data_IF_628040211035
#
_entry.id   IF_628040211035
#
_cell.length_a   1.000
_cell.length_b   1.000
_cell.length_c   1.000
_cell.angle_alpha   90.00
_cell.angle_beta   90.00
_cell.angle_gamma   90.00
#
_symmetry.space_group_name_H-M   'P 1'
#
loop_
_entity.id
_entity.type
_entity.pdbx_description
1 polymer ?
#
# COMPACT_ATOMS: atom_id res chain seq x y z
N UNK A 1 -5.36 -10.54 26.68
CA UNK A 1 -5.76 -9.74 25.83
C UNK A 1 -5.45 -10.34 24.89
N UNK A 2 -6.96 -10.21 24.12
CA UNK A 2 -7.26 -10.95 22.87
C UNK A 2 -5.99 -10.98 22.02
N UNK A 3 -6.06 -10.03 21.59
CA UNK A 3 -5.12 -9.31 20.24
C UNK A 3 -3.94 -10.15 20.37
N UNK A 4 -3.10 -10.58 21.41
CA UNK A 4 -2.13 -11.15 21.76
C UNK A 4 -1.95 -12.94 22.26
N UNK A 5 -3.23 -13.16 22.73
CA UNK A 5 -2.98 -14.43 23.77
C UNK A 5 -3.97 -15.73 22.78
N UNK A 6 -5.74 -14.99 22.56
CA UNK A 6 -6.23 -15.38 22.06
C UNK A 6 -6.24 -16.01 20.51
N UNK A 7 -6.30 -17.67 20.52
CA UNK A 7 -6.00 -18.27 19.65
C UNK A 7 -7.54 -18.68 18.86
N UNK A 8 -7.26 -18.25 17.86
CA UNK A 8 -8.46 -18.73 16.48
C UNK A 8 -8.11 -19.45 14.96
N UNK A 9 -8.45 -20.11 14.75
CA UNK A 9 -8.19 -20.55 13.17
C UNK A 9 -9.04 -19.36 12.07
N UNK A 10 -7.93 -18.85 11.41
CA UNK A 10 -7.68 -17.85 10.69
C UNK A 10 -8.89 -17.79 9.09
N UNK A 11 -9.22 -19.31 9.02
CA UNK A 11 -9.57 -19.54 7.84
C UNK A 11 -9.44 -18.48 6.45
N UNK A 12 -9.63 -17.80 5.84
CA UNK A 12 -9.69 -17.34 4.22
C UNK A 12 -9.09 -16.21 4.34
N UNK A 13 -8.73 -15.46 5.46
CA UNK A 13 -7.80 -14.62 5.67
C UNK A 13 -6.46 -15.10 5.51
N UNK A 14 -6.34 -16.76 6.01
CA UNK A 14 -4.99 -17.00 5.93
C UNK A 14 -4.65 -17.57 4.17
N UNK A 15 -5.45 -17.50 3.36
CA UNK A 15 -5.16 -17.85 1.77
C UNK A 15 -4.04 -16.39 1.45
N UNK A 16 -3.65 -15.28 2.14
CA UNK A 16 -3.05 -14.09 1.77
C UNK A 16 -1.46 -15.11 1.81
N UNK A 17 -1.12 -15.56 2.86
CA UNK A 17 0.15 -16.66 2.93
C UNK A 17 0.08 -17.34 1.85
N UNK A 18 -0.88 -18.56 1.72
CA UNK A 18 -0.71 -19.44 0.81
C UNK A 18 -0.74 -18.99 -0.69
N UNK A 19 -1.37 -17.99 -1.14
CA UNK A 19 -1.27 -17.04 -2.34
C UNK A 19 0.19 -16.32 -2.44
N UNK A 20 0.61 -15.49 -1.39
CA UNK A 20 1.80 -14.96 -1.56
C UNK A 20 2.90 -16.00 -1.77
N UNK A 21 3.35 -17.49 -1.30
CA UNK A 21 4.11 -18.30 -1.16
C UNK A 21 3.74 -18.62 -2.41
N UNK A 22 2.89 -19.02 -3.44
CA UNK A 22 2.50 -19.57 -4.90
C UNK A 22 2.83 -18.82 -5.66
N UNK A 23 2.40 -16.77 -5.61
CA UNK A 23 3.64 -16.52 -6.38
C UNK A 23 5.32 -15.90 -6.36
N UNK A 24 5.75 -15.88 -4.92
CA UNK A 24 7.02 -15.90 -4.91
C UNK A 24 7.81 -16.97 -4.96
N UNK A 25 7.46 -18.29 -5.03
CA UNK A 25 8.01 -19.20 -5.98
C UNK A 25 7.55 -19.82 -7.56
N UNK A 26 6.97 -18.38 -8.57
CA UNK A 26 6.70 -18.56 -9.37
C UNK A 26 6.08 -19.98 -9.95
N UNK A 27 5.34 -20.51 -8.74
CA UNK A 27 4.48 -21.51 -9.44
C UNK A 27 3.21 -21.24 -9.72
N UNK A 28 2.78 -20.22 -9.58
CA UNK A 28 1.30 -19.41 -10.08
C UNK A 28 1.47 -17.76 -10.64
N UNK A 29 1.08 -17.96 -12.04
CA UNK A 29 0.56 -15.75 -11.68
C UNK A 29 -1.40 -15.56 -11.59
N UNK A 30 -1.54 -14.60 -11.44
CA UNK A 30 -2.57 -14.03 -11.76
C UNK A 30 -3.17 -14.35 -12.60
N UNK A 31 -3.41 -15.16 -13.80
CA UNK A 31 -4.31 -15.56 -14.93
C UNK A 31 -4.03 -16.71 -15.01
N UNK A 32 -3.07 -17.84 -13.93
CA UNK A 32 -2.86 -19.10 -14.21
C UNK A 32 -4.21 -20.44 -14.03
N UNK A 33 -4.60 -21.23 -14.89
CA UNK A 33 -6.20 -21.40 -14.75
C UNK A 33 -6.08 -22.27 -13.49
N UNK A 34 -7.14 -22.93 -12.71
CA UNK A 34 -7.30 -23.52 -11.85
C UNK A 34 -8.43 -24.45 -12.22
N UNK A 35 -8.74 -25.84 -12.00
CA UNK A 35 -9.71 -26.31 -12.10
C UNK A 35 -10.31 -26.50 -10.85
N UNK A 36 -11.51 -26.12 -10.42
CA UNK A 36 -12.05 -25.97 -9.12
C UNK A 36 -13.07 -27.09 -9.28
N UNK A 37 -13.83 -27.77 -10.62
CA UNK A 37 -14.09 -28.67 -10.52
C UNK A 37 -14.30 -29.63 -9.83
N UNK A 38 -15.19 -30.21 -8.85
CA UNK A 38 -16.77 -29.86 -8.99
C UNK A 38 -16.96 -28.91 -8.16
N UNK A 39 -16.59 -28.39 -7.75
CA UNK A 39 -17.00 -27.53 -6.35
C UNK A 39 -16.56 -28.20 -5.18
N UNK A 40 -16.20 -29.85 -5.02
CA UNK A 40 -15.51 -30.17 -3.41
C UNK A 40 -14.34 -30.95 -4.49
N UNK A 41 -13.53 -31.24 -2.99
CA UNK A 41 -12.24 -31.60 -3.10
C UNK A 41 -12.40 -33.27 -1.70
N UNK A 42 -11.84 -34.47 -2.09
CA UNK A 42 -12.47 -35.31 -1.10
C UNK A 42 -10.41 -35.97 -0.51
N UNK A 43 -10.10 -35.89 0.95
CA UNK A 43 -9.44 -36.52 1.68
C UNK A 43 -9.35 -37.57 2.60
N UNK A 44 -9.51 -38.84 1.88
CA UNK A 44 -10.09 -39.67 3.07
C UNK A 44 -11.20 -39.91 2.91
N UNK A 45 -12.04 -39.82 4.31
CA UNK A 45 -13.63 -39.18 4.53
C UNK A 45 -14.04 -37.96 4.38
N UNK A 46 -13.12 -37.14 4.53
CA UNK A 46 -13.39 -35.48 4.43
C UNK A 46 -13.48 -35.11 3.29
N UNK A 47 -14.75 -34.53 3.44
CA UNK A 47 -14.95 -33.51 1.79
C UNK A 47 -14.83 -32.28 1.97
N UNK A 48 -14.32 -30.98 1.19
CA UNK A 48 -14.37 -29.46 1.83
C UNK A 48 -14.91 -29.46 0.43
N UNK A 49 -15.73 -28.42 0.51
CA UNK A 49 -16.28 -28.00 -0.85
C UNK A 49 -16.31 -26.15 -0.78
N UNK A 50 -16.50 -25.87 -1.41
CA UNK A 50 -16.54 -24.44 -1.74
C UNK A 50 -17.61 -23.69 -1.45
N UNK A 51 -17.66 -22.40 -1.08
CA UNK A 51 -18.88 -21.83 -0.44
C UNK A 51 -19.70 -21.57 -1.61
N UNK A 52 -18.99 -21.23 -2.72
CA UNK A 52 -19.44 -21.03 -4.30
C UNK A 52 -19.91 -22.22 -4.98
N UNK A 53 -20.71 -22.70 -5.73
CA UNK A 53 -21.19 -24.04 -6.42
C UNK A 53 -20.59 -23.52 -7.51
N UNK A 54 -19.93 -24.24 -8.92
CA UNK A 54 -20.08 -24.29 -9.92
C UNK A 54 -18.69 -23.33 -10.66
N UNK A 55 -17.71 -23.20 -9.88
CA UNK A 55 -16.64 -21.72 -10.38
C UNK A 55 -16.05 -22.28 -11.30
N UNK A 56 -15.83 -23.85 -11.89
CA UNK A 56 -15.44 -24.22 -13.35
C UNK A 56 -13.85 -24.37 -12.94
N UNK A 57 -13.43 -23.31 -14.17
CA UNK A 57 -11.94 -23.28 -14.55
C UNK A 57 -11.86 -21.87 -14.28
N UNK A 58 -10.87 -21.24 -13.19
CA UNK A 58 -11.10 -19.75 -12.72
C UNK A 58 -9.58 -19.39 -12.39
N UNK A 59 -8.84 -18.59 -12.61
CA UNK A 59 -7.84 -17.77 -13.05
C UNK A 59 -7.22 -17.63 -11.49
N UNK A 60 -5.85 -17.57 -10.85
CA UNK A 60 -5.70 -17.50 -9.64
C UNK A 60 -6.33 -16.25 -8.91
N UNK A 61 -6.27 -15.06 -9.52
CA UNK A 61 -6.75 -14.04 -8.79
C UNK A 61 -8.24 -14.62 -8.64
N UNK A 62 -8.69 -15.25 -9.13
CA UNK A 62 -10.18 -15.82 -8.95
C UNK A 62 -10.79 -16.49 -7.92
N UNK A 63 -9.70 -17.54 -7.57
CA UNK A 63 -9.43 -18.57 -6.52
C UNK A 63 -9.71 -17.69 -5.03
N UNK A 64 -8.54 -16.27 -4.77
CA UNK A 64 -8.58 -15.56 -3.88
C UNK A 64 -9.69 -14.46 -3.65
N UNK A 65 -10.44 -14.01 -4.71
CA UNK A 65 -11.54 -12.88 -5.14
C UNK A 65 -13.14 -13.39 -4.38
N UNK A 66 -13.13 -15.22 -5.01
CA UNK A 66 -14.50 -15.84 -4.99
C UNK A 66 -13.94 -16.65 -3.42
N UNK A 67 -12.96 -16.46 -2.45
CA UNK A 67 -12.35 -17.39 -1.44
C UNK A 67 -12.71 -18.43 -2.02
N UNK A 68 -12.36 -19.18 -3.09
CA UNK A 68 -12.52 -20.93 -3.58
C UNK A 68 -11.56 -21.56 -2.29
N UNK A 69 -11.94 -22.29 -1.51
CA UNK A 69 -11.58 -23.21 -0.78
C UNK A 69 -10.78 -24.37 -1.86
N UNK A 70 -11.08 -25.07 -2.96
CA UNK A 70 -10.99 -26.13 -3.51
C UNK A 70 -9.53 -25.68 -4.30
N UNK A 71 -9.49 -24.08 -4.95
CA UNK A 71 -8.38 -23.34 -5.55
C UNK A 71 -7.65 -23.46 -4.40
N UNK A 72 -7.39 -23.00 -2.90
CA UNK A 72 -5.88 -22.79 -2.38
C UNK A 72 -6.13 -23.73 -1.78
N UNK A 73 -6.71 -25.04 -2.00
CA UNK A 73 -5.97 -26.50 -1.72
C UNK A 73 -5.42 -27.35 -2.75
N UNK A 74 -5.61 -26.76 -4.19
CA UNK A 74 -4.57 -26.83 -5.11
C UNK A 74 -3.57 -25.75 -5.02
N UNK A 75 -3.57 -24.65 -4.50
CA UNK A 75 -2.29 -24.19 -4.78
C UNK A 75 -1.69 -24.57 -3.74
N UNK A 76 -1.96 -24.68 -2.30
CA UNK A 76 -1.17 -25.41 -1.36
C UNK A 76 -0.45 -26.69 -1.63
N UNK A 77 -1.20 -28.02 -2.62
CA UNK A 77 -0.90 -28.60 -2.92
C UNK A 77 -0.18 -28.93 -3.81
N UNK A 78 0.05 -27.71 -4.67
CA UNK A 78 1.02 -27.47 -5.49
C UNK A 78 2.73 -26.65 -5.07
N UNK A 79 2.56 -25.94 -3.56
CA UNK A 79 3.48 -25.49 -3.15
C UNK A 79 4.44 -26.85 -2.15
N UNK A 80 2.93 -27.74 -2.15
CA UNK A 80 3.99 -28.60 -0.67
C UNK A 80 4.26 -28.25 0.38
N UNK A 81 4.55 -29.06 1.48
CA UNK A 81 4.57 -28.93 2.36
C UNK A 81 5.70 -28.11 3.15
N UNK A 82 6.78 -28.45 2.65
CA UNK A 82 7.96 -27.36 2.93
C UNK A 82 8.20 -26.45 2.72
N UNK A 83 7.36 -26.01 1.70
CA UNK A 83 7.18 -23.99 1.05
C UNK A 83 6.50 -23.77 1.96
N UNK A 84 5.06 -24.33 1.87
CA UNK A 84 4.05 -23.68 3.03
C UNK A 84 4.65 -23.45 4.10
N UNK A 85 4.73 -24.39 4.91
CA UNK A 85 5.40 -23.97 5.85
C UNK A 85 6.91 -23.15 6.16
N UNK A 86 7.39 -22.90 5.56
CA UNK A 86 8.82 -21.50 5.29
C UNK A 86 7.83 -20.59 4.95
N UNK A 87 6.73 -20.52 4.19
CA UNK A 87 5.88 -19.05 4.21
C UNK A 87 5.31 -19.16 5.56
N UNK A 88 5.05 -20.12 5.83
CA UNK A 88 4.24 -19.23 7.36
C UNK A 88 5.02 -19.32 8.38
N UNK A 89 6.23 -19.49 8.46
CA UNK A 89 7.46 -19.13 9.33
C UNK A 89 7.99 -17.71 8.92
N UNK A 90 8.31 -17.35 7.70
CA UNK A 90 8.67 -16.04 7.04
C UNK A 90 7.53 -14.82 7.14
N UNK A 91 6.33 -15.47 7.49
CA UNK A 91 5.01 -14.19 7.91
C UNK A 91 5.04 -14.14 9.13
N UNK A 92 5.49 -14.98 10.12
CA UNK A 92 5.91 -14.76 11.31
C UNK A 92 4.83 -15.42 12.49
N UNK A 93 4.29 -16.56 11.64
CA UNK A 93 3.50 -17.32 12.60
C UNK A 93 4.24 -18.65 13.33
N UNK A 94 3.59 -19.30 14.36
CA UNK A 94 4.42 -19.85 14.97
C UNK A 94 5.38 -19.33 16.35
N UNK A 95 5.30 -18.12 16.16
CA UNK A 95 6.38 -17.18 16.93
C UNK A 95 6.13 -15.48 17.36
N UNK A 96 6.27 -15.43 18.64
CA UNK A 96 6.17 -13.94 19.18
C UNK A 96 6.76 -13.05 18.59
N UNK A 97 6.01 -11.82 18.16
CA UNK A 97 6.61 -11.21 17.62
C UNK A 97 6.57 -9.42 18.04
N UNK A 98 5.48 -9.25 18.87
CA UNK A 98 5.39 -8.28 19.90
C UNK A 98 6.45 -8.19 20.97
N UNK A 99 7.72 -7.62 21.30
CA UNK A 99 8.26 -7.96 22.43
C UNK A 99 7.78 -6.73 24.01
N UNK A 100 6.39 -6.03 23.31
CA UNK A 100 6.15 -5.29 24.64
C UNK A 100 5.43 -6.01 25.18
N UNK A 101 4.90 -7.17 24.35
CA UNK A 101 3.19 -7.83 25.79
C UNK A 101 4.19 -9.14 26.20
N UNK A 102 4.61 -8.95 27.04
CA UNK A 102 4.48 -10.22 28.29
C UNK A 102 3.39 -11.27 27.77
N UNK A 103 4.01 -12.70 27.46
CA UNK A 103 2.61 -13.57 27.31
C UNK A 103 2.02 -13.88 26.10
N UNK A 104 2.79 -13.08 24.76
CA UNK A 104 2.27 -13.59 23.64
C UNK A 104 2.34 -14.83 23.66
N UNK A 105 1.33 -15.53 22.80
CA UNK A 105 1.23 -16.63 22.23
C UNK A 105 1.93 -16.81 21.03
N UNK A 106 2.87 -17.64 20.79
CA UNK A 106 3.31 -18.06 19.64
C UNK A 106 2.55 -18.65 18.30
N UNK A 107 1.42 -18.81 18.46
CA UNK A 107 0.41 -19.74 17.72
C UNK A 107 0.89 -21.11 17.68
N UNK A 108 -0.52 -21.90 16.93
CA UNK A 108 -0.44 -23.10 16.61
C UNK A 108 0.10 -23.56 14.99
N UNK A 109 1.13 -23.91 14.93
CA UNK A 109 1.62 -24.12 13.25
C UNK A 109 2.36 -25.62 13.68
N UNK A 110 2.06 -26.32 12.24
CA UNK A 110 2.41 -27.77 12.03
C UNK A 110 4.05 -27.75 11.84
N UNK A 111 4.49 -28.52 12.52
CA UNK A 111 5.96 -28.86 11.19
C UNK A 111 5.59 -29.31 9.96
N UNK A 112 6.40 -28.49 9.10
CA UNK A 112 6.45 -29.15 7.91
C UNK A 112 6.28 -30.62 7.73
N UNK A 113 7.32 -31.49 8.49
CA UNK A 113 8.09 -32.79 7.87
C UNK A 113 6.53 -33.21 8.37
N UNK A 114 5.46 -33.16 9.83
CA UNK A 114 4.39 -33.91 9.43
C UNK A 114 3.02 -33.56 8.67
N UNK A 115 3.08 -32.82 8.18
CA UNK A 115 2.16 -32.23 7.02
C UNK A 115 1.34 -33.32 6.01
N UNK A 116 0.70 -33.91 6.60
CA UNK A 116 0.06 -35.05 5.50
C UNK A 116 -1.11 -34.39 4.33
N UNK A 117 -1.29 -34.96 3.46
CA UNK A 117 -2.18 -34.15 2.39
C UNK A 117 -3.18 -33.52 2.93
N UNK A 118 -3.61 -34.10 4.31
CA UNK A 118 -5.26 -33.91 4.35
C UNK A 118 -4.68 -32.59 5.15
N UNK A 119 -4.03 -32.47 6.13
CA UNK A 119 -3.56 -31.43 6.85
C UNK A 119 -2.83 -30.05 6.07
N UNK A 120 -2.09 -30.64 5.03
CA UNK A 120 -1.86 -29.42 3.94
C UNK A 120 -3.00 -28.67 3.12
N UNK A 121 -4.14 -29.84 2.63
CA UNK A 121 -5.18 -29.02 2.52
C UNK A 121 -5.87 -28.28 3.66
N UNK A 122 -5.94 -28.25 4.74
CA UNK A 122 -6.53 -28.06 6.14
C UNK A 122 -6.01 -26.47 5.95
N UNK A 123 -4.55 -26.49 6.38
CA UNK A 123 -3.59 -25.14 6.59
C UNK A 123 -3.71 -24.62 5.29
N UNK A 124 -3.91 -24.93 3.75
CA UNK A 124 -4.01 -24.20 2.74
C UNK A 124 -4.63 -23.03 2.53
N UNK A 125 -6.26 -23.06 3.45
CA UNK A 125 -7.45 -22.33 3.43
C UNK A 125 -7.61 -21.75 4.84
N UNK A 126 -6.10 -21.94 5.87
CA UNK A 126 -6.44 -21.57 6.89
C UNK A 126 -7.60 -22.30 8.24
N UNK A 127 -7.29 -23.26 8.11
CA UNK A 127 -7.94 -24.46 8.70
C UNK A 127 -6.61 -25.36 9.65
N UNK A 128 -6.74 -25.66 10.75
CA UNK A 128 -5.44 -26.38 11.40
C UNK A 128 -4.51 -25.54 12.14
N UNK A 129 -4.62 -24.57 12.14
CA UNK A 129 -3.55 -23.46 11.95
C UNK A 129 -4.23 -22.48 13.28
N UNK A 130 -3.50 -22.27 14.23
CA UNK A 130 -4.30 -21.32 15.17
C UNK A 130 -2.84 -19.94 14.99
N UNK A 131 -3.55 -19.07 15.11
CA UNK A 131 -2.79 -17.93 14.89
C UNK A 131 -3.61 -16.48 15.93
N UNK A 132 -2.46 -15.44 16.64
CA UNK A 132 -3.16 -14.70 16.82
C UNK A 132 -3.56 -12.94 16.25
N UNK A 133 -4.39 -12.42 16.29
CA UNK A 133 -4.86 -11.35 15.67
C UNK A 133 -3.31 -10.19 15.52
N UNK A 134 -2.51 -9.79 16.31
CA UNK A 134 -1.09 -9.25 16.40
C UNK A 134 -0.60 -10.00 14.95
N UNK A 135 -0.09 -11.65 14.81
CA UNK A 135 -0.06 -12.17 14.27
C UNK A 135 -0.40 -11.95 12.23
N UNK A 136 -1.65 -12.22 12.46
CA UNK A 136 -2.53 -12.20 11.50
C UNK A 136 -2.39 -10.40 10.32
N UNK A 137 -2.95 -9.92 11.56
CA UNK A 137 -2.49 -8.07 11.28
C UNK A 137 -1.23 -8.13 11.01
N UNK A 138 0.01 -8.45 11.56
CA UNK A 138 1.43 -8.18 10.92
C UNK A 138 1.79 -9.09 9.71
N UNK A 139 1.41 -9.84 9.31
CA UNK A 139 1.19 -10.88 7.61
C UNK A 139 0.27 -9.80 6.80
N UNK A 140 -0.61 -9.04 6.98
CA UNK A 140 -1.38 -8.45 6.38
C UNK A 140 -0.46 -7.10 6.07
N UNK A 141 0.20 -6.57 6.95
CA UNK A 141 0.83 -5.27 7.22
C UNK A 141 2.28 -5.60 5.95
N UNK A 142 2.35 -6.69 6.21
CA UNK A 142 3.95 -6.93 5.40
C UNK A 142 3.61 -7.15 4.04
N UNK A 143 2.09 -7.61 3.60
CA UNK A 143 2.12 -7.33 1.97
C UNK A 143 1.56 -6.05 1.60
N UNK A 144 1.29 -5.13 2.87
CA UNK A 144 0.97 -3.40 2.78
C UNK A 144 2.38 -2.80 2.69
N UNK A 145 3.37 -3.28 3.30
CA UNK A 145 4.38 -2.12 3.26
C UNK A 145 5.57 -3.25 2.26
N UNK A 146 5.38 -3.88 1.05
CA UNK A 146 6.37 -4.11 0.30
C UNK A 146 7.02 -5.82 0.38
N UNK A 147 6.21 -6.32 0.92
CA UNK A 147 6.88 -7.99 1.43
C UNK A 147 7.14 -7.83 3.12
N UNK A 148 7.55 -7.14 4.13
CA UNK A 148 8.41 -6.90 4.94
C UNK A 148 7.75 -7.34 6.63
N UNK A 149 8.08 -8.16 7.30
CA UNK A 149 7.47 -8.19 8.52
C UNK A 149 8.41 -7.38 9.65
N UNK A 150 7.56 -6.61 10.01
CA UNK A 150 7.54 -5.15 11.37
C UNK A 150 7.96 -6.14 12.47
N UNK A 151 8.29 -5.46 13.64
CA UNK A 151 8.00 -5.44 14.62
C UNK A 151 7.20 -5.07 15.28
N UNK A 152 5.82 -5.28 15.43
CA UNK A 152 4.87 -4.61 16.00
C UNK A 152 5.27 -4.10 17.40
N UNK A 153 4.90 -3.47 17.65
CA UNK A 153 5.29 -2.48 18.93
C UNK A 153 3.62 -1.35 19.55
N UNK A 154 3.56 -1.43 20.96
CA UNK A 154 2.93 0.17 21.09
C UNK A 154 3.55 0.90 22.19
N UNK A 155 4.86 0.69 22.14
CA UNK A 155 5.98 1.97 22.87
C UNK A 155 6.36 2.84 21.58
N UNK A 156 6.01 4.30 21.32
CA UNK A 156 6.18 4.66 20.53
C UNK A 156 7.79 5.67 20.84
N UNK A 157 7.81 5.95 22.31
CA UNK A 157 9.03 6.37 23.18
C UNK A 157 8.88 6.29 24.37
N UNK A 158 10.67 6.16 24.76
CA UNK A 158 10.90 6.62 26.46
C UNK A 158 11.16 7.68 26.75
N UNK A 159 10.73 8.02 28.00
CA UNK A 159 11.71 9.61 28.95
C UNK A 159 12.63 9.18 29.47
N UNK A 160 13.91 9.48 29.31
CA UNK A 160 14.78 9.13 29.98
C UNK A 160 15.45 10.40 30.19
N UNK A 161 15.99 10.61 31.54
CA UNK A 161 16.56 12.19 32.03
C UNK A 161 16.23 13.30 31.35
N UNK A 162 15.11 13.61 30.95
CA UNK A 162 14.08 14.24 30.26
C UNK A 162 14.55 14.28 28.89
N UNK A 163 14.90 13.54 28.52
CA UNK A 163 15.25 13.22 27.36
C UNK A 163 14.09 12.46 26.23
N UNK A 164 13.43 12.85 25.47
CA UNK A 164 12.69 11.85 24.43
C UNK A 164 13.52 10.84 23.73
N UNK A 165 13.42 9.54 23.68
CA UNK A 165 14.59 8.35 23.44
C UNK A 165 13.18 7.39 22.74
N UNK A 166 13.28 8.10 20.89
CA UNK A 166 12.26 6.85 20.05
C UNK A 166 12.57 5.44 19.97
N UNK A 167 11.79 4.86 19.49
CA UNK A 167 11.90 3.59 19.76
C UNK A 167 11.79 3.35 18.19
N UNK A 168 13.33 2.65 17.84
CA UNK A 168 13.42 2.79 16.16
C UNK A 168 12.48 1.32 15.87
N UNK A 169 11.72 1.72 14.44
CA UNK A 169 11.26 0.77 13.37
C UNK A 169 12.64 -0.36 13.01
N UNK A 170 12.08 -1.78 13.46
CA UNK A 170 12.78 -2.81 13.19
C UNK A 170 11.98 -3.94 12.30
N UNK A 171 12.42 -4.14 11.26
CA UNK A 171 12.82 -5.28 10.08
C UNK A 171 13.11 -6.38 10.70
N UNK A 172 11.60 -7.72 11.46
CA UNK A 172 12.61 -8.95 11.44
C UNK A 172 12.89 -9.41 10.33
N UNK A 173 12.21 -9.35 9.28
CA UNK A 173 12.79 -10.49 8.08
C UNK A 173 11.82 -9.62 6.81
N UNK A 174 12.13 -10.30 5.71
CA UNK A 174 11.64 -10.29 4.37
C UNK A 174 10.46 -11.25 3.85
N UNK A 175 9.43 -11.45 4.15
CA UNK A 175 7.99 -12.33 3.95
C UNK A 175 7.98 -12.84 2.41
N UNK A 176 8.15 -11.70 1.77
CA UNK A 176 7.97 -11.73 0.12
C UNK A 176 8.69 -10.66 -0.85
N UNK A 177 9.33 -10.67 -1.72
CA UNK A 177 9.49 -9.67 -2.32
C UNK A 177 8.64 -8.29 -2.90
N UNK A 178 8.72 -7.57 -3.13
CA UNK A 178 7.88 -6.06 -3.37
C UNK A 178 7.22 -6.37 -4.41
N UNK A 179 7.60 -6.98 -5.26
CA UNK A 179 6.47 -7.56 -7.05
C UNK A 179 5.90 -8.70 -6.35
N UNK A 180 5.67 -9.53 -5.61
CA UNK A 180 4.89 -10.20 -5.35
C UNK A 180 3.86 -9.95 -3.87
N UNK A 181 4.00 -8.83 -3.45
CA UNK A 181 3.26 -7.99 -2.53
C UNK A 181 2.26 -7.32 -2.91
N UNK A 182 2.97 -6.26 -4.81
CA UNK A 182 2.12 -5.61 -5.22
C UNK A 182 1.18 -6.15 -5.83
N UNK A 183 1.85 -7.68 -6.45
CA UNK A 183 0.67 -8.35 -6.89
C UNK A 183 -0.31 -8.60 -6.26
N UNK A 184 -0.15 -9.01 -4.71
CA UNK A 184 -0.80 -9.66 -4.03
C UNK A 184 -1.67 -8.40 -3.55
N UNK A 185 -1.67 -7.18 -3.64
CA UNK A 185 -2.30 -6.17 -3.30
C UNK A 185 -3.05 -6.13 -4.36
N UNK A 186 -2.91 -5.99 -5.55
CA UNK A 186 -4.03 -5.67 -6.23
C UNK A 186 -5.60 -7.09 -6.63
N UNK A 187 -4.87 -7.95 -6.27
CA UNK A 187 -5.70 -9.35 -5.94
C UNK A 187 -6.77 -8.72 -5.15
N UNK A 188 -6.12 -8.50 -3.51
CA UNK A 188 -7.13 -8.32 -2.46
C UNK A 188 -7.76 -6.83 -2.79
N UNK A 189 -7.61 -5.82 -3.52
CA UNK A 189 -8.23 -4.85 -4.15
C UNK A 189 -9.36 -5.65 -4.94
N UNK A 190 -9.44 -6.43 -5.75
CA UNK A 190 -10.39 -7.33 -5.92
C UNK A 190 -11.44 -8.15 -5.36
N UNK A 191 -10.93 -8.12 -4.45
CA UNK A 191 -11.78 -8.87 -3.13
C UNK A 191 -12.71 -7.82 -2.79
N UNK A 192 -12.06 -6.93 -2.51
CA UNK A 192 -13.49 -5.66 -2.10
C UNK A 192 -14.40 -5.27 -3.20
N UNK A 193 -13.54 -4.92 -4.70
CA UNK A 193 -14.39 -4.36 -5.63
C UNK A 193 -15.14 -5.23 -6.11
N UNK A 194 -15.44 -6.68 -6.66
CA UNK A 194 -15.91 -7.61 -6.85
C UNK A 194 -16.34 -8.99 -6.59
N UNK A 195 -15.62 -8.78 -5.29
CA UNK A 195 -15.38 -10.49 -4.49
C UNK A 195 -16.31 -10.49 -3.22
N UNK A 196 -15.41 -11.11 -2.15
CA UNK A 196 -16.53 -11.33 -1.31
C UNK A 196 -16.42 -10.35 0.20
N UNK A 197 -15.70 -9.35 -0.12
CA UNK A 197 -15.90 -8.07 0.62
C UNK A 197 -16.06 -6.47 0.24
N UNK A 198 -17.09 -6.67 -0.80
CA UNK A 198 -18.00 -5.37 -0.81
C UNK A 198 -18.01 -4.47 0.06
N UNK A 199 -18.82 -4.95 1.30
CA UNK A 199 -19.11 -4.02 2.45
C UNK A 199 -17.78 -3.40 3.29
N UNK A 200 -16.45 -3.71 2.70
CA UNK A 200 -15.28 -3.28 2.89
C UNK A 200 -15.40 -1.95 1.95
N UNK A 201 -15.86 -1.54 1.00
CA UNK A 201 -15.85 -0.52 0.18
C UNK A 201 -15.63 0.78 0.59
N UNK A 202 -14.82 2.00 0.62
CA UNK A 202 -14.72 3.06 1.75
C UNK A 202 -14.39 4.34 -0.25
N UNK A 203 -16.15 5.11 -0.06
CA UNK A 203 -15.28 6.06 -1.18
C UNK A 203 -14.56 7.00 -1.17
N UNK A 204 -13.68 7.21 -2.45
CA UNK A 204 -12.67 7.96 -2.64
C UNK A 204 -11.56 7.41 -1.97
N UNK A 205 -11.17 5.64 -1.92
CA UNK A 205 -10.28 4.63 -0.82
C UNK A 205 -10.21 3.81 -2.02
N UNK A 206 -9.17 3.61 -2.36
CA UNK A 206 -8.26 2.19 -2.91
C UNK A 206 -8.61 1.14 -1.02
N UNK A 207 -9.05 0.10 -1.13
CA UNK A 207 -8.74 -0.77 -0.04
C UNK A 207 -8.43 -2.12 -0.94
N UNK A 208 -7.39 -2.85 -0.14
CA UNK A 208 -6.98 -4.02 -0.35
C UNK A 208 -7.17 -5.11 1.04
N UNK A 209 -7.95 -6.33 1.05
CA UNK A 209 -8.43 -7.06 2.28
C UNK A 209 -8.99 -8.16 1.64
N UNK A 210 -9.13 -9.17 2.80
CA UNK A 210 -9.83 -10.45 2.89
C UNK A 210 -10.68 -10.87 4.12
N UNK A 211 -11.63 -11.51 2.97
CA UNK A 211 -12.64 -12.22 4.68
C UNK A 211 -12.43 -13.90 5.15
N UNK A 212 -12.73 -13.86 6.14
CA UNK A 212 -12.68 -15.37 6.80
C UNK A 212 -13.72 -15.34 7.67
N UNK A 213 -13.84 -16.81 7.47
CA UNK A 213 -14.93 -17.53 8.15
C UNK A 213 -14.25 -18.82 8.51
N UNK A 214 -14.31 -18.94 9.57
CA UNK A 214 -13.95 -20.16 9.71
C UNK A 214 -14.79 -21.15 11.36
N UNK A 215 -14.93 -22.22 10.94
CA UNK A 215 -15.67 -22.62 12.34
C UNK A 215 -14.64 -23.22 13.35
N UNK A 216 -15.60 -23.17 14.38
CA UNK A 216 -14.43 -23.07 16.11
C UNK A 216 -14.63 -24.23 15.82
N UNK A 217 -13.30 -24.64 16.73
CA UNK A 217 -13.31 -26.12 17.56
C UNK A 217 -13.94 -25.96 18.72
N UNK A 218 -14.72 -27.16 19.05
CA UNK A 218 -15.61 -27.39 19.92
C UNK A 218 -15.77 -28.63 20.81
N UNK A 219 -15.18 -29.52 21.48
CA UNK A 219 -15.64 -30.07 22.12
C UNK A 219 -14.40 -31.16 21.55
N UNK A 220 -14.02 -30.47 20.95
CA UNK A 220 -12.48 -31.52 19.70
C UNK A 220 -12.90 -31.70 18.05
N UNK A 221 -14.85 -30.77 17.95
CA UNK A 221 -15.14 -31.04 16.54
C UNK A 221 -15.53 -29.85 16.10
N UNK A 222 -15.33 -29.85 14.97
CA UNK A 222 -15.92 -27.96 14.41
C UNK A 222 -17.69 -27.92 14.37
N UNK A 223 -17.97 -27.29 15.18
CA UNK A 223 -19.14 -26.05 15.80
C UNK A 223 -19.65 -25.94 14.04
N UNK A 224 -21.22 -26.49 14.09
CA UNK A 224 -22.08 -25.64 13.02
C UNK A 224 -22.53 -24.47 12.78
N UNK A 225 -22.43 -24.04 14.29
CA UNK A 225 -23.42 -22.91 14.77
C UNK A 225 -21.92 -21.71 15.05
N UNK A 226 -20.85 -22.15 15.73
CA UNK A 226 -19.83 -21.46 15.39
C UNK A 226 -19.05 -20.75 15.14
N UNK A 227 -18.82 -19.37 14.68
CA UNK A 227 -17.71 -19.47 14.05
C UNK A 227 -16.37 -18.08 14.30
N UNK A 228 -15.46 -18.07 13.45
CA UNK A 228 -14.86 -16.69 13.61
C UNK A 228 -15.00 -15.97 12.07
N UNK A 229 -15.96 -14.57 12.58
CA UNK A 229 -16.40 -14.08 11.21
C UNK A 229 -15.10 -12.72 11.37
N UNK A 230 -14.17 -13.01 9.92
CA UNK A 230 -13.31 -12.26 10.34
C UNK A 230 -13.20 -11.10 8.72
N UNK A 231 -12.16 -9.81 9.00
CA UNK A 231 -11.87 -9.04 8.12
C UNK A 231 -10.58 -8.55 8.08
N UNK A 232 -9.29 -9.27 7.30
CA UNK A 232 -8.12 -7.95 7.76
C UNK A 232 -7.96 -7.38 6.19
N UNK A 233 -7.66 -5.61 6.43
CA UNK A 233 -7.15 -5.11 5.18
C UNK A 233 -6.38 -4.18 5.55
N UNK A 234 -5.74 -3.35 4.27
CA UNK A 234 -5.16 -2.07 4.73
C UNK A 234 -5.29 -1.30 3.46
N UNK A 235 -5.49 -0.02 4.35
CA UNK A 235 -5.68 1.34 3.26
C UNK A 235 -5.02 2.47 3.70
N UNK A 236 -4.83 3.75 2.47
CA UNK A 236 -5.15 3.27 1.23
C UNK A 236 -4.21 2.58 0.70
N UNK A 237 -4.72 1.30 -0.16
CA UNK A 237 -4.25 -0.09 -1.00
C UNK A 237 -2.53 0.55 -1.66
N UNK A 238 -2.50 1.47 -2.70
CA UNK A 238 -1.39 1.97 -3.00
C UNK A 238 0.16 2.82 -2.38
N UNK A 239 -0.81 3.46 -0.89
CA UNK A 239 0.29 3.83 -0.19
C UNK A 239 -0.62 3.70 1.25
N UNK A 240 -0.31 2.27 1.75
CA UNK A 240 -0.47 1.63 3.05
C UNK A 240 -0.67 2.55 4.25
N UNK A 241 -1.08 3.34 4.92
CA UNK A 241 -1.18 4.25 5.82
C UNK A 241 -1.53 3.30 7.25
N UNK A 242 -2.91 2.33 6.99
CA UNK A 242 -3.21 1.59 8.09
C UNK A 242 -3.65 0.30 7.71
N UNK A 243 -3.14 -0.65 8.34
CA UNK A 243 -3.85 -2.06 8.13
C UNK A 243 -4.58 -2.61 9.45
N UNK A 244 -5.88 -3.32 9.34
CA UNK A 244 -7.22 -3.41 10.32
C UNK A 244 -7.48 -4.49 10.16
N UNK A 245 -7.51 -5.09 11.41
CA UNK A 245 -8.08 -6.80 11.90
C UNK A 245 -9.12 -6.42 12.26
N UNK A 246 -10.51 -6.78 12.14
CA UNK A 246 -11.84 -7.21 12.75
C UNK A 246 -11.89 -8.80 12.84
N UNK A 247 -12.33 -9.29 13.96
CA UNK A 247 -12.52 -10.56 14.41
C UNK A 247 -13.64 -10.74 15.11
N UNK A 248 -14.94 -11.00 15.02
CA UNK A 248 -16.06 -11.15 15.95
C UNK A 248 -16.62 -12.81 15.98
N UNK A 249 -16.12 -13.09 17.39
CA UNK A 249 -16.32 -14.21 17.49
C UNK A 249 -18.15 -15.01 17.83
N UNK A 250 -18.12 -16.20 17.24
CA UNK A 250 -19.53 -16.62 17.29
C UNK A 250 -20.13 -15.51 17.20
N UNK A 251 -20.71 -14.50 15.90
CA UNK A 251 -21.40 -14.38 15.88
C UNK A 251 -23.24 -14.08 15.27
N UNK A 252 -23.84 -14.07 16.48
CA UNK A 252 -25.38 -14.01 16.09
C UNK A 252 -26.12 -13.38 15.64
N UNK A 253 -26.53 -13.10 14.65
CA UNK A 253 -27.50 -11.94 14.12
C UNK A 253 -28.45 -12.18 12.93
N UNK A 254 -29.21 -10.88 12.29
CA UNK A 254 -29.70 -11.09 11.43
C UNK A 254 -28.62 -11.24 9.64
N UNK A 255 -27.31 -10.67 10.28
CA UNK A 255 -26.71 -10.34 9.18
C UNK A 255 -25.63 -11.75 8.88
N UNK A 256 -26.09 -13.00 9.08
CA UNK A 256 -25.66 -14.15 9.08
C UNK A 256 -24.09 -14.41 9.69
N UNK A 257 -23.08 -14.63 9.53
CA UNK A 257 -22.15 -15.33 10.30
C UNK A 257 -20.64 -15.15 9.44
N UNK A 258 -20.87 -14.60 7.82
CA UNK A 258 -19.66 -14.12 7.00
C UNK A 258 -18.96 -12.92 7.61
N UNK A 259 -17.25 -13.44 7.22
CA UNK A 259 -16.47 -12.19 7.21
C UNK A 259 -16.83 -11.06 6.48
N UNK A 260 -17.47 -11.21 5.58
CA UNK A 260 -18.01 -10.12 4.66
C UNK A 260 -19.46 -9.04 5.30
N UNK A 261 -20.14 -9.69 5.68
CA UNK A 261 -21.33 -9.28 5.83
C UNK A 261 -21.81 -8.76 7.76
N UNK A 262 -20.70 -9.40 8.27
CA UNK A 262 -20.57 -9.10 9.97
C UNK A 262 -18.99 -7.98 10.26
N UNK A 263 -18.32 -8.69 9.60
CA UNK A 263 -17.06 -7.91 9.78
C UNK A 263 -16.02 -6.76 8.89
N UNK A 264 -16.43 -7.20 7.55
CA UNK A 264 -16.10 -5.76 6.69
C UNK A 264 -17.24 -4.69 7.16
N UNK A 265 -18.16 -4.61 7.53
CA UNK A 265 -18.62 -3.45 7.79
C UNK A 265 -18.16 -2.75 8.97
N UNK A 266 -17.56 -3.16 10.02
CA UNK A 266 -16.83 -2.47 11.30
C UNK A 266 -15.67 -2.22 10.43
N UNK A 267 -14.57 -2.99 9.90
CA UNK A 267 -13.87 -2.38 9.53
C UNK A 267 -14.05 -0.79 8.59
N UNK A 268 -15.03 -0.81 7.88
CA UNK A 268 -15.13 0.67 7.19
C UNK A 268 -15.22 1.59 8.21
N UNK A 269 -16.06 1.38 9.13
CA UNK A 269 -16.19 2.16 10.30
C UNK A 269 -14.94 2.69 10.36
N UNK A 270 -14.20 1.82 10.97
CA UNK A 270 -13.05 1.83 11.83
C UNK A 270 -11.97 3.05 10.68
N UNK A 271 -11.93 2.28 9.83
CA UNK A 271 -11.11 3.12 8.15
C UNK A 271 -11.59 4.37 8.29
N UNK A 272 -12.95 4.63 7.77
CA UNK A 272 -13.33 5.83 7.71
C UNK A 272 -13.24 6.85 9.05
N UNK A 273 -13.22 6.49 10.10
CA UNK A 273 -12.95 7.59 11.55
C UNK A 273 -11.07 7.35 11.32
N UNK A 274 -10.22 6.70 11.18
CA UNK A 274 -9.26 6.44 11.31
C UNK A 274 -8.38 7.50 9.83
N UNK A 275 -9.11 6.95 8.97
CA UNK A 275 -8.35 7.84 8.13
C UNK A 275 -9.01 9.65 8.43
N UNK A 276 -9.80 9.64 8.52
CA UNK A 276 -10.69 11.26 8.97
C UNK A 276 -9.40 11.81 10.41
N UNK A 277 -9.13 11.11 11.22
CA UNK A 277 -8.50 11.17 12.24
C UNK A 277 -6.72 11.64 12.01
N UNK A 278 -6.09 10.89 10.97
CA UNK A 278 -4.81 11.25 10.34
C UNK A 278 -4.55 12.12 9.37
N UNK A 279 -5.81 12.82 8.88
CA UNK A 279 -6.10 13.54 7.64
C UNK A 279 -5.62 12.93 6.66
N UNK A 280 -5.97 11.51 6.27
CA UNK A 280 -5.42 10.53 5.15
C UNK A 280 -6.11 11.46 3.88
N UNK A 281 -6.07 12.00 3.14
CA UNK A 281 -7.05 12.50 1.62
C UNK A 281 -7.46 11.07 0.92
N UNK A 282 -8.71 11.01 0.38
CA UNK A 282 -8.70 10.16 -0.76
C UNK A 282 -7.92 9.78 -1.80
N UNK A 283 -7.68 8.57 -2.41
CA UNK A 283 -6.24 8.06 -2.77
C UNK A 283 -7.07 7.86 -4.53
N UNK A 284 -8.61 7.78 -4.41
CA UNK A 284 -8.98 7.84 -5.65
C UNK A 284 -9.49 9.51 -5.87
N UNK A 285 -9.52 9.84 -7.17
CA UNK A 285 -10.08 10.62 -7.91
C UNK A 285 -10.20 11.87 -6.88
N UNK A 286 -8.57 12.42 -6.28
CA UNK A 286 -8.18 13.26 -5.05
C UNK A 286 -8.75 14.59 -5.84
N UNK A 287 -9.40 15.65 -4.92
CA UNK A 287 -9.63 16.94 -5.72
C UNK A 287 -8.76 17.61 -6.05
N UNK A 288 -9.04 18.33 -6.87
CA UNK A 288 -6.93 19.54 -6.58
C UNK A 288 -6.90 20.08 -5.72
N UNK A 289 -5.90 20.20 -4.84
CA UNK A 289 -5.43 20.83 -3.70
C UNK A 289 -6.38 22.31 -4.03
N UNK A 290 -7.04 22.81 -3.01
CA UNK A 290 -7.94 23.65 -2.58
C UNK A 290 -6.80 24.38 -1.95
N UNK A 291 -6.05 25.66 -3.08
CA UNK A 291 -5.65 27.08 -2.72
C UNK A 291 -6.31 27.64 -2.16
N UNK A 292 -6.52 27.79 -0.60
CA UNK A 292 -6.79 28.39 0.20
C UNK A 292 -6.24 30.23 0.47
N UNK A 293 -6.20 31.21 -0.33
CA UNK A 293 -5.97 32.48 -0.41
C UNK A 293 -6.11 32.71 1.21
N UNK A 294 -4.68 32.49 1.83
CA UNK A 294 -4.62 33.47 2.64
C UNK A 294 -5.05 34.88 3.13
N UNK A 295 -6.19 35.61 2.85
CA UNK A 295 -6.26 36.94 3.07
C UNK A 295 -6.14 37.25 4.40
N UNK A 296 -5.29 36.97 5.37
CA UNK A 296 -4.80 38.20 6.31
C UNK A 296 -5.00 39.65 5.96
N UNK A 297 -6.09 39.44 7.66
CA UNK A 297 -6.85 40.93 7.17
C UNK A 297 -6.21 41.82 7.37
N UNK A 298 -6.05 42.68 6.34
CA UNK A 298 -5.83 44.70 6.34
C UNK A 298 -4.41 44.82 7.27
N UNK A 299 -3.22 44.47 5.75
CA UNK A 299 -2.32 45.08 5.75
C UNK A 299 -2.82 46.10 4.74
N UNK A 300 -3.44 47.17 4.94
CA UNK A 300 -3.51 48.11 3.74
C UNK A 300 -3.54 48.44 2.49
N UNK A 301 -3.53 47.49 1.36
CA UNK A 301 -2.73 48.03 0.55
C UNK A 301 -3.49 48.89 -0.22
N UNK A 302 -2.69 49.94 0.17
CA UNK A 302 -3.13 51.49 -1.35
C UNK A 302 -3.18 50.66 -2.35
N UNK A 303 -4.75 50.60 -3.25
CA UNK A 303 -4.48 50.28 -4.74
C UNK A 303 -3.90 51.38 -5.49
N UNK A 304 -2.55 50.94 -5.30
CA UNK A 304 -1.52 52.23 -6.61
C UNK A 304 -2.66 51.69 -8.09
N UNK A 305 -2.89 52.80 -8.70
CA UNK A 305 -3.48 52.21 -10.37
C UNK A 305 -2.55 51.32 -11.09
N UNK A 306 -3.10 50.07 -11.42
CA UNK A 306 -2.36 49.19 -12.20
C UNK A 306 -2.41 50.03 -13.38
N UNK A 307 -0.92 50.18 -13.49
CA UNK A 307 -0.23 50.39 -14.65
C UNK A 307 -0.06 49.26 -15.36
N UNK A 308 -1.28 49.20 -16.42
CA UNK A 308 -1.55 48.49 -17.45
C UNK A 308 0.15 48.42 -18.09
N UNK A 309 0.76 47.41 -18.02
CA UNK A 309 2.68 47.11 -18.11
C UNK A 309 2.12 47.30 -19.34
N UNK A 310 3.10 48.53 -20.10
CA UNK A 310 3.68 49.09 -21.14
C UNK A 310 4.01 47.50 -21.35
N UNK A 311 3.48 46.74 -23.04
CA UNK A 311 3.84 45.86 -23.10
C UNK A 311 5.45 46.33 -24.26
N UNK A 312 6.44 46.31 -23.06
CA UNK A 312 7.63 46.71 -23.71
C UNK A 312 7.67 45.31 -25.04
N UNK A 313 7.15 45.05 -25.82
CA UNK A 313 7.79 44.71 -27.03
C UNK A 313 8.94 45.44 -27.46
N UNK A 314 10.04 44.56 -26.40
CA UNK A 314 11.47 44.37 -27.01
C UNK A 314 10.69 43.19 -28.26
N UNK A 315 11.52 44.03 -29.65
CA UNK A 315 11.38 43.31 -30.36
C UNK A 315 12.09 41.82 -30.73
N UNK A 316 11.33 40.97 -30.90
CA UNK A 316 11.83 39.51 -31.06
C UNK A 316 12.69 39.84 -32.24
N UNK A 317 14.38 40.35 -32.14
CA UNK A 317 14.96 39.56 -33.21
C UNK A 317 15.11 38.25 -33.17
N UNK A 318 15.14 37.42 -33.89
CA UNK A 318 15.67 35.77 -34.35
C UNK A 318 17.15 35.98 -34.01
N UNK A 319 17.73 35.60 -32.91
CA UNK A 319 19.53 35.33 -33.31
C UNK A 319 19.52 35.33 -34.60
N UNK A 320 20.10 36.57 -34.61
CA UNK A 320 20.92 36.33 -36.48
C UNK A 320 21.96 35.92 -36.90
N UNK A 321 22.86 35.91 -35.90
CA UNK A 321 24.46 35.81 -36.25
C UNK A 321 25.07 35.06 -35.26
N UNK A 322 24.48 34.03 -34.04
CA UNK A 322 25.19 33.12 -33.24
C UNK A 322 26.05 33.62 -32.31
N UNK A 323 25.32 34.93 -31.76
CA UNK A 323 25.58 34.99 -30.80
C UNK A 323 24.75 35.16 -29.76
N UNK A 324 25.21 35.46 -28.16
CA UNK A 324 25.13 34.52 -27.13
C UNK A 324 24.00 35.94 -26.26
N UNK A 325 22.40 35.70 -26.10
CA UNK A 325 21.57 36.70 -26.42
C UNK A 325 21.46 37.14 -24.48
N UNK A 326 20.95 38.13 -24.20
CA UNK A 326 21.15 38.62 -22.97
C UNK A 326 19.72 38.00 -22.28
N UNK A 327 20.04 37.39 -21.17
CA UNK A 327 19.03 36.62 -21.03
C UNK A 327 18.96 37.37 -19.42
N UNK A 328 19.35 38.30 -18.91
CA UNK A 328 19.26 39.16 -17.27
C UNK A 328 17.98 39.63 -17.43
N UNK A 329 17.19 39.63 -16.02
CA UNK A 329 15.71 39.83 -15.87
C UNK A 329 14.98 39.05 -16.03
N UNK A 330 15.01 37.71 -17.28
CA UNK A 330 14.14 36.90 -17.93
C UNK A 330 14.03 36.06 -16.30
N UNK A 331 13.13 35.39 -16.11
CA UNK A 331 12.65 34.04 -15.19
C UNK A 331 13.64 33.11 -15.63
N UNK A 332 13.80 32.18 -14.82
CA UNK A 332 14.37 30.76 -15.11
C UNK A 332 14.05 30.05 -16.26
N UNK A 333 12.43 29.91 -15.75
CA UNK A 333 11.69 29.14 -17.09
C UNK A 333 11.66 29.33 -18.69
N UNK A 334 11.84 31.31 -18.80
CA UNK A 334 12.08 31.82 -20.17
C UNK A 334 13.25 31.88 -20.56
N UNK A 335 14.45 31.69 -19.76
CA UNK A 335 15.60 32.10 -19.93
C UNK A 335 16.32 30.50 -20.44
N UNK A 336 15.30 29.14 -20.30
CA UNK A 336 15.78 27.83 -20.37
C UNK A 336 14.85 27.69 -21.93
N UNK A 337 14.00 27.83 -21.85
CA UNK A 337 12.78 28.05 -22.92
C UNK A 337 13.94 28.94 -24.70
N UNK A 338 14.18 29.64 -23.83
CA UNK A 338 15.55 30.79 -24.96
C UNK A 338 16.37 29.76 -25.64
N UNK A 339 17.55 29.24 -24.28
CA UNK A 339 18.47 28.45 -24.67
C UNK A 339 18.31 27.30 -25.40
N UNK A 340 17.28 26.27 -24.65
CA UNK A 340 16.89 25.46 -25.54
C UNK A 340 16.39 25.40 -27.04
N UNK A 341 15.83 26.09 -27.53
CA UNK A 341 15.71 26.53 -28.92
C UNK A 341 16.98 26.50 -29.92
N UNK A 342 18.41 27.51 -29.16
CA UNK A 342 19.15 27.74 -29.73
C UNK A 342 20.31 26.73 -29.32
N UNK A 343 20.00 25.83 -28.98
CA UNK A 343 20.81 24.44 -29.19
C UNK A 343 21.67 24.57 -28.05
N UNK A 344 21.59 25.12 -26.54
CA UNK A 344 22.93 25.61 -25.48
C UNK A 344 21.63 24.66 -24.63
N UNK A 345 22.58 24.16 -23.31
CA UNK A 345 22.14 23.43 -22.32
C UNK A 345 22.65 24.47 -21.03
N UNK A 346 21.96 24.56 -19.78
CA UNK A 346 22.16 25.44 -18.54
C UNK A 346 21.85 24.75 -17.75
N UNK A 347 22.96 25.54 -16.67
CA UNK A 347 23.36 25.08 -15.42
C UNK A 347 22.62 26.02 -14.84
N UNK A 348 21.97 25.67 -13.50
CA UNK A 348 21.06 27.21 -12.83
C UNK A 348 22.25 27.06 -11.17
N UNK A 349 21.74 28.40 -10.85
CA UNK A 349 22.51 28.51 -9.40
C UNK A 349 21.42 29.31 -8.48
N UNK A 350 20.45 29.11 -7.10
CA UNK A 350 19.48 30.20 -6.55
C UNK A 350 18.29 30.41 -7.43
N UNK A 351 17.47 31.16 -7.08
CA UNK A 351 15.95 31.34 -7.43
C UNK A 351 15.42 32.20 -7.95
N UNK A 352 14.70 32.93 -8.50
CA UNK A 352 14.12 33.59 -8.81
C UNK A 352 14.67 34.24 -10.69
N UNK A 353 14.90 35.31 -10.78
CA UNK A 353 15.67 35.88 -12.40
C UNK A 353 16.45 35.80 -12.56
N UNK A 354 17.27 35.89 -13.60
CA UNK A 354 18.83 35.87 -14.09
C UNK A 354 18.83 36.91 -13.87
N UNK A 355 20.07 37.02 -12.46
CA UNK A 355 20.96 38.21 -12.44
C UNK A 355 22.42 38.00 -13.16
N UNK A 356 22.83 36.80 -13.26
CA UNK A 356 23.78 36.59 -14.21
C UNK A 356 23.99 35.76 -15.52
N UNK A 357 24.79 35.86 -15.84
CA UNK A 357 25.06 34.82 -17.40
C UNK A 357 26.41 34.64 -17.37
N UNK A 358 26.72 33.60 -18.10
CA UNK A 358 27.65 33.12 -18.33
C UNK A 358 27.52 31.87 -19.81
N UNK A 359 27.91 32.12 -21.41
CA UNK A 359 28.85 32.84 -22.04
C UNK A 359 27.94 34.51 -21.50
N UNK A 360 28.66 35.68 -21.65
CA UNK A 360 28.33 37.08 -21.33
C UNK A 360 27.49 37.44 -23.12
N UNK A 361 26.24 38.17 -22.69
CA UNK A 361 25.85 38.55 -23.88
C UNK A 361 26.53 39.31 -25.07
N UNK A 362 26.22 38.65 -26.77
CA UNK A 362 27.38 38.77 -27.53
C UNK A 362 28.20 38.24 -27.66
N UNK A 363 28.64 37.38 -26.73
CA UNK A 363 29.88 36.11 -27.01
C UNK A 363 29.30 35.49 -28.05
N UNK A 364 30.36 34.66 -28.98
CA UNK A 364 29.76 33.72 -29.92
C UNK A 364 29.17 32.35 -29.06
N UNK A 365 28.52 31.72 -29.68
CA UNK A 365 27.58 30.38 -29.53
C UNK A 365 28.10 29.41 -30.19
N UNK A 366 28.66 28.43 -29.33
CA UNK A 366 29.00 27.28 -29.97
C UNK A 366 27.95 25.59 -29.43
N UNK A 367 27.37 25.54 -30.36
CA UNK A 367 26.14 24.82 -30.15
C UNK A 367 26.82 23.47 -29.76
N UNK A 368 25.76 23.06 -28.37
CA UNK A 368 26.30 22.16 -27.40
C UNK A 368 26.55 22.84 -26.11
N UNK A 369 27.12 23.97 -26.10
CA UNK A 369 27.95 24.67 -24.83
C UNK A 369 26.63 24.84 -23.72
N UNK A 370 27.90 24.96 -22.58
CA UNK A 370 26.74 24.79 -21.05
C UNK A 370 26.96 26.95 -20.94
N UNK A 371 25.28 26.88 -20.89
CA UNK A 371 25.16 28.42 -20.25
C UNK A 371 25.15 28.27 -18.45
N UNK A 372 26.09 28.85 -17.74
CA UNK A 372 25.69 28.69 -16.62
C UNK A 372 24.78 30.48 -16.35
N UNK A 373 23.91 30.16 -15.45
CA UNK A 373 22.42 31.38 -14.79
C UNK A 373 22.68 31.26 -13.59
N UNK A 374 23.15 32.21 -12.66
CA UNK A 374 22.98 32.98 -11.74
C UNK A 374 21.47 33.73 -11.62
N UNK A 375 21.01 32.82 -10.10
CA UNK A 375 19.74 33.45 -10.23
C UNK A 375 19.56 34.29 -8.94
N UNK A 376 18.36 35.09 -8.72
CA UNK A 376 18.20 36.44 -7.66
C UNK A 376 16.74 36.86 -7.47
N UNK A 377 16.40 36.94 -6.23
CA UNK A 377 14.92 37.09 -5.80
C UNK A 377 14.34 38.75 -6.50
N UNK A 378 15.38 39.57 -7.11
CA UNK A 378 14.95 40.70 -7.59
C UNK A 378 15.51 40.77 -8.96
N UNK A 379 15.23 40.88 -10.22
CA UNK A 379 15.35 41.46 -11.21
C UNK A 379 16.92 42.16 -11.38
N UNK A 380 17.57 42.16 -12.12
CA UNK A 380 18.79 42.62 -12.34
C UNK A 380 18.01 43.94 -12.98
N UNK A 381 18.34 45.78 -12.47
CA UNK A 381 18.16 46.52 -13.21
C UNK A 381 19.28 47.23 -14.27
N UNK A 382 19.04 46.73 -15.45
CA UNK A 382 19.42 47.20 -16.97
C UNK A 382 20.26 48.61 -16.30
N UNK A 383 22.18 48.70 -16.35
CA UNK A 383 22.53 49.62 -16.71
C UNK A 383 22.17 50.82 -17.41
N UNK A 384 21.14 51.88 -16.93
CA UNK A 384 20.85 53.16 -17.50
C UNK A 384 21.67 53.55 -18.65
N UNK A 385 21.87 53.85 -19.19
CA UNK A 385 22.53 55.03 -20.42
C UNK A 385 22.94 56.16 -19.37
N UNK A 386 24.19 56.67 -19.22
CA UNK A 386 25.00 57.80 -18.77
C UNK A 386 25.18 58.80 -19.92
N UNK A 387 25.11 60.10 -19.74
CA UNK A 387 24.54 61.58 -20.10
C UNK A 387 24.54 61.99 -21.67
#
# INVERSE_FOLDING_TARGET
>A
NRAIQNLYEPGSTFKIVTASAALEEHLMSPDTPIDTRPGYITFGRRVIHDDHAGLGVIPFTDVIVKSSNVGAIRIGMKLGPERLGEYVSRFGFGQTLAPDFRGESPGIVWNPARLDPSALASVSMGYQVGVTAIQMTSAASAVANGGVVVEPRVIHAFIRDGRRVEVPHRVLRRAVTTETAATLTGIMEQVVERGTARSAQISGYTVAGKTGTAHKLVNGRYSNADYNASFVGFLPSRHPAVTILVVIDSPHGPNGYYGGTVSAPVFKRIAEATLTYLGIGPSLNAPPPVLVARHDAEESLVAQPVRTPEVLTAALEPARNGLMPDLRGLSAREALRLLSRIGMSARLSGDGFVVEQSPVPGAELIRGDRCLLRLGRRPASSPGGGP
#
